data_IF_571703715871
#
_entry.id   IF_571703715871
#
_cell.length_a   1.000
_cell.length_b   1.000
_cell.length_c   1.000
_cell.angle_alpha   90.00
_cell.angle_beta   90.00
_cell.angle_gamma   90.00
#
_symmetry.space_group_name_H-M   'P 1'
#
loop_
_entity.id
_entity.type
_entity.pdbx_description
1 polymer ?
#
# COMPACT_ATOMS: atom_id res chain seq x y z
N UNK A 1 -15.20 11.53 18.64
CA UNK A 1 -15.27 11.21 16.79
C UNK A 1 -13.14 11.36 16.99
N UNK A 2 -12.73 10.55 16.07
CA UNK A 2 -11.25 10.88 15.66
C UNK A 2 -11.36 12.00 14.27
N UNK A 3 -10.51 12.76 14.61
CA UNK A 3 -9.99 13.95 13.60
C UNK A 3 -10.41 12.92 12.29
N UNK A 4 -11.37 13.69 11.36
CA UNK A 4 -11.31 13.50 10.07
C UNK A 4 -9.54 13.39 9.23
N UNK A 5 -9.23 12.45 8.35
CA UNK A 5 -7.99 12.09 7.77
C UNK A 5 -7.99 12.18 6.64
N UNK A 6 -6.28 13.12 6.12
CA UNK A 6 -7.18 13.73 4.90
C UNK A 6 -6.56 12.68 3.98
N UNK A 7 -8.11 12.58 2.49
CA UNK A 7 -7.26 11.33 1.65
C UNK A 7 -7.52 12.22 0.51
N UNK A 8 -6.32 11.62 -0.28
CA UNK A 8 -6.41 12.59 -1.79
C UNK A 8 -6.57 11.29 -2.73
N UNK A 9 -7.62 11.79 -3.56
CA UNK A 9 -8.26 10.57 -4.76
C UNK A 9 -8.15 11.66 -5.86
N UNK A 10 -6.95 10.95 -6.70
CA UNK A 10 -7.12 11.59 -8.23
C UNK A 10 -7.55 10.52 -9.20
N UNK A 11 -8.84 10.54 -10.05
CA UNK A 11 -8.92 10.35 -11.46
C UNK A 11 -8.76 10.62 -12.77
N UNK A 12 -7.85 9.79 -13.16
CA UNK A 12 -7.00 10.07 -14.83
C UNK A 12 -7.67 9.17 -15.51
N UNK A 13 -7.89 10.05 -17.14
CA UNK A 13 -8.16 8.99 -18.15
C UNK A 13 -7.24 7.15 -18.30
N UNK A 14 -6.32 7.46 -17.37
CA UNK A 14 -5.00 5.94 -17.59
C UNK A 14 -4.71 5.45 -16.28
N UNK A 15 -5.19 6.16 -15.23
CA UNK A 15 -4.80 5.99 -13.76
C UNK A 15 -5.64 6.42 -12.70
N UNK A 16 -5.92 5.21 -11.57
CA UNK A 16 -6.25 5.71 -10.00
C UNK A 16 -5.23 5.90 -9.43
N UNK A 17 -5.83 6.98 -8.49
CA UNK A 17 -4.48 7.81 -7.46
C UNK A 17 -5.28 7.95 -6.17
N UNK A 18 -4.44 6.95 -5.12
CA UNK A 18 -5.10 7.44 -3.78
C UNK A 18 -3.97 7.49 -2.75
N UNK A 19 -4.12 9.23 -2.10
CA UNK A 19 -2.52 9.31 -1.36
C UNK A 19 -3.21 9.28 -0.08
N UNK A 20 -2.51 8.59 0.70
CA UNK A 20 -3.05 8.37 2.19
C UNK A 20 -1.67 8.68 3.12
N UNK A 21 -2.45 9.02 4.29
CA UNK A 21 -1.03 9.60 5.25
C UNK A 21 -0.77 8.09 6.04
N UNK A 22 0.86 8.10 5.78
CA UNK A 22 1.88 7.22 5.99
C UNK A 22 1.37 6.85 7.97
N UNK A 23 0.57 7.74 8.62
CA UNK A 23 0.16 7.96 9.85
C UNK A 23 -1.03 6.77 10.02
N UNK A 24 -1.79 6.78 9.18
CA UNK A 24 -3.17 6.11 8.42
C UNK A 24 -2.78 4.43 8.33
N UNK A 25 -2.34 3.82 9.31
CA UNK A 25 -2.08 2.51 9.23
C UNK A 25 -2.90 1.55 8.90
N UNK A 26 -4.53 2.01 9.54
CA UNK A 26 -5.16 1.40 9.39
C UNK A 26 -6.07 1.18 7.81
N UNK A 27 -6.19 2.45 7.68
CA UNK A 27 -6.36 2.83 5.69
C UNK A 27 -5.25 2.11 4.89
N UNK A 28 -4.25 1.96 5.57
CA UNK A 28 -3.44 1.30 4.05
C UNK A 28 -3.70 -0.23 4.44
N UNK A 29 -4.09 -0.68 5.59
CA UNK A 29 -4.19 -1.79 5.91
C UNK A 29 -5.66 -2.84 4.76
N UNK A 30 -6.70 -1.57 5.13
CA UNK A 30 -7.60 -2.02 4.89
C UNK A 30 -7.69 -1.81 3.31
N UNK A 31 -6.97 -1.07 2.12
CA UNK A 31 -6.57 -0.85 0.92
C UNK A 31 -5.87 -2.60 0.79
N UNK A 32 -5.18 -2.75 1.26
CA UNK A 32 -4.26 -4.23 0.88
C UNK A 32 -5.60 -5.43 1.45
N UNK A 33 -6.50 -4.85 2.23
CA UNK A 33 -7.54 -6.29 2.04
C UNK A 33 -8.45 -6.18 1.55
N UNK A 34 -8.67 -4.74 0.80
CA UNK A 34 -9.47 -4.90 -0.68
C UNK A 34 -9.09 -5.75 -1.95
N UNK A 35 -8.02 -5.42 -1.89
CA UNK A 35 -6.68 -6.01 -3.14
C UNK A 35 -7.27 -7.88 -2.45
N UNK A 36 -7.09 -8.23 -1.80
CA UNK A 36 -7.00 -9.38 -1.12
C UNK A 36 -8.13 -9.79 -2.10
N UNK A 37 -9.46 -8.94 -1.53
CA UNK A 37 -11.06 -10.00 -2.59
C UNK A 37 -10.96 -9.87 -3.81
N UNK A 38 -10.18 -8.67 -4.08
CA UNK A 38 -9.63 -8.66 -5.74
C UNK A 38 -8.95 -10.03 -6.54
N UNK A 39 -7.98 -10.49 -5.70
CA UNK A 39 -7.03 -11.16 -6.32
C UNK A 39 -7.99 -12.71 -5.31
N UNK A 40 -8.72 -12.91 -4.37
CA UNK A 40 -9.12 -13.94 -3.98
C UNK A 40 -10.91 -14.67 -5.28
N UNK A 41 -10.77 -13.41 -5.74
CA UNK A 41 -11.71 -13.64 -7.28
C UNK A 41 -11.26 -14.46 -8.32
N UNK A 42 -9.74 -14.90 -8.56
CA UNK A 42 -9.11 -15.16 -9.36
C UNK A 42 -8.52 -13.95 -10.50
N UNK A 43 -8.66 -13.03 -9.93
CA UNK A 43 -7.58 -12.22 -10.37
C UNK A 43 -6.62 -11.68 -10.23
N UNK A 44 -5.75 -11.85 -11.34
CA UNK A 44 -4.12 -10.93 -10.82
C UNK A 44 -4.11 -9.55 -10.80
N UNK A 45 -2.79 -9.49 -9.98
CA UNK A 45 -2.26 -8.18 -9.88
C UNK A 45 -0.67 -7.47 -10.29
N UNK A 46 -0.52 -7.35 -11.24
CA UNK A 46 0.67 -6.64 -11.30
C UNK A 46 1.31 -4.89 -10.51
N UNK A 47 1.69 -4.95 -9.21
CA UNK A 47 1.99 -4.19 -8.10
C UNK A 47 3.32 -3.66 -8.47
N UNK A 48 3.57 -2.23 -9.03
CA UNK A 48 4.52 -1.63 -8.49
C UNK A 48 4.63 -0.29 -7.27
N UNK A 49 5.87 -1.00 -6.69
CA UNK A 49 5.75 -0.29 -5.54
C UNK A 49 6.85 -0.06 -5.70
N UNK A 50 6.72 1.45 -4.43
CA UNK A 50 8.12 2.15 -4.73
C UNK A 50 7.66 3.40 -2.86
N UNK A 51 9.36 2.97 -2.38
CA UNK A 51 9.51 3.93 -1.17
C UNK A 51 11.05 3.82 -0.90
N UNK A 52 11.13 4.91 -0.17
CA UNK A 52 12.05 5.79 0.23
C UNK A 52 12.93 4.73 1.57
N UNK A 53 14.06 4.36 1.10
CA UNK A 53 14.45 3.45 2.49
C UNK A 53 15.38 4.27 3.28
N UNK A 54 15.79 3.31 4.51
CA UNK A 54 16.90 4.35 5.45
C UNK A 54 17.67 5.20 5.05
N UNK A 55 18.52 4.73 4.18
CA UNK A 55 19.21 5.89 3.53
C UNK A 55 19.43 6.73 2.93
N UNK A 56 17.97 6.96 2.46
CA UNK A 56 16.94 7.86 1.43
C UNK A 56 17.34 7.54 -0.04
N UNK A 57 17.90 6.37 -0.44
CA UNK A 57 17.56 5.79 -1.51
C UNK A 57 16.15 5.53 -2.16
N UNK A 58 16.02 5.82 -3.18
CA UNK A 58 14.44 5.29 -3.59
C UNK A 58 14.70 3.72 -4.52
N UNK A 59 13.83 2.86 -3.68
CA UNK A 59 13.38 1.66 -3.71
C UNK A 59 12.17 1.41 -4.46
N UNK A 60 12.80 0.88 -5.41
CA UNK A 60 11.08 0.17 -6.79
C UNK A 60 11.21 -1.19 -7.11
N UNK A 61 10.00 -1.47 -6.33
CA UNK A 61 9.81 -3.06 -6.82
C UNK A 61 8.64 -3.99 -7.48
N UNK A 62 8.56 -4.45 -8.20
CA UNK A 62 7.31 -4.92 -8.68
C UNK A 62 6.88 -6.48 -8.39
N UNK A 63 5.87 -6.75 -7.95
CA UNK A 63 5.29 -7.86 -7.40
C UNK A 63 4.61 -8.64 -8.27
N UNK A 64 4.10 -9.66 -8.48
CA UNK A 64 2.76 -10.48 -9.03
C UNK A 64 2.28 -10.94 -8.39
N UNK A 65 0.94 -10.69 -7.91
CA UNK A 65 0.42 -11.44 -6.87
C UNK A 65 -0.83 -11.83 -8.10
N UNK A 66 -0.99 -13.39 -7.66
CA UNK A 66 -2.22 -14.39 -8.03
C UNK A 66 -3.14 -15.04 -7.08
N UNK A 67 -2.37 -14.46 -5.75
CA UNK A 67 -2.85 -15.65 -4.82
C UNK A 67 -3.09 -14.70 -3.11
N UNK A 68 -4.06 -14.65 -2.68
CA UNK A 68 -4.63 -13.55 -1.59
C UNK A 68 -3.43 -14.09 -0.36
N UNK A 69 -2.51 -14.57 -0.67
CA UNK A 69 -1.79 -15.28 0.89
C UNK A 69 -0.09 -14.34 0.56
N UNK A 70 0.12 -13.86 -0.92
CA UNK A 70 0.94 -12.95 -1.52
C UNK A 70 0.47 -11.58 -1.11
N UNK A 71 -0.48 -11.16 -0.93
CA UNK A 71 -1.33 -9.79 -0.27
C UNK A 71 -1.25 -10.02 1.01
N UNK A 72 -1.02 -10.72 2.13
CA UNK A 72 -0.80 -10.79 3.16
C UNK A 72 0.48 -11.03 3.61
N UNK A 73 1.42 -11.61 2.66
CA UNK A 73 2.76 -11.31 2.48
C UNK A 73 3.55 -9.55 2.58
N UNK A 74 2.55 -9.10 1.38
CA UNK A 74 2.94 -8.03 0.98
C UNK A 74 2.41 -7.31 2.24
N UNK A 75 1.19 -7.41 3.13
CA UNK A 75 0.68 -6.12 3.97
C UNK A 75 1.68 -6.33 5.20
N UNK A 76 2.41 -7.71 5.60
CA UNK A 76 3.61 -7.84 6.61
C UNK A 76 5.13 -6.60 6.11
N UNK A 77 5.11 -6.66 4.82
CA UNK A 77 6.19 -6.10 4.26
C UNK A 77 6.20 -4.54 4.62
N UNK A 78 5.08 -3.97 3.98
CA UNK A 78 4.10 -2.91 4.11
C UNK A 78 4.68 -2.36 5.16
N UNK A 79 3.78 -3.03 6.54
CA UNK A 79 3.79 -2.65 8.10
C UNK A 79 5.42 -2.27 8.06
N UNK A 80 6.19 -3.19 7.60
CA UNK A 80 7.64 -2.98 8.27
C UNK A 80 8.02 -1.57 7.95
N UNK A 81 7.97 -1.20 6.58
CA UNK A 81 8.10 0.01 5.69
C UNK A 81 7.20 1.33 6.51
N UNK A 82 6.28 1.16 6.77
CA UNK A 82 5.27 2.04 7.90
C UNK A 82 6.10 2.28 8.89
N UNK A 83 6.61 1.54 9.98
CA UNK A 83 7.42 0.98 11.13
C UNK A 83 8.38 2.06 11.00
N UNK A 84 9.06 1.56 9.85
CA UNK A 84 10.71 2.27 9.92
C UNK A 84 10.34 4.01 9.35
N UNK A 85 9.90 4.21 8.30
CA UNK A 85 9.34 5.52 8.07
C UNK A 85 9.09 6.43 9.96
N UNK A 86 7.94 5.98 10.21
CA UNK A 86 7.44 6.91 11.22
C UNK A 86 8.58 6.71 12.33
N UNK A 87 9.41 6.33 12.55
CA UNK A 87 10.33 6.25 13.77
C UNK A 87 11.76 7.49 12.88
N UNK A 88 11.53 8.12 11.73
CA UNK A 88 12.07 9.12 11.42
C UNK A 88 11.78 10.89 11.92
N UNK A 89 10.58 10.66 11.52
CA UNK A 89 9.78 11.54 12.31
C UNK A 89 9.62 12.30 13.52
#
# INVERSE_FOLDING_TARGET
MKEPRDVGIAIHDRFFTLDVGIEDEDLVMSILAGLALYVRKGNSLKVRESYVTFSGSQEIMTKFISKPEQVGEWGKETKQILSALKKKR
#
